data_IF_241699643575
#
_entry.id   IF_241699643575
#
_cell.length_a   1.000
_cell.length_b   1.000
_cell.length_c   1.000
_cell.angle_alpha   90.00
_cell.angle_beta   90.00
_cell.angle_gamma   90.00
#
_symmetry.space_group_name_H-M   'P 1'
#
loop_
_entity.id
_entity.type
_entity.pdbx_description
1 polymer ?
#
# COMPACT_ATOMS: atom_id res chain seq x y z
N UNK A 1 0.75 40.87 7.45
CA UNK A 1 1.95 40.24 7.75
C UNK A 1 2.18 38.70 8.77
N UNK A 2 1.69 37.82 8.20
CA UNK A 2 1.86 36.31 8.00
C UNK A 2 3.43 35.64 8.15
N UNK A 3 4.22 35.89 9.00
CA UNK A 3 5.45 35.14 9.03
C UNK A 3 5.63 34.49 10.24
N UNK A 4 4.47 34.21 11.41
CA UNK A 4 5.24 33.47 12.27
C UNK A 4 4.50 32.40 12.81
N UNK A 5 3.31 31.42 11.26
CA UNK A 5 2.76 29.89 11.58
C UNK A 5 3.06 29.48 10.34
N UNK A 6 4.04 29.48 9.81
CA UNK A 6 4.73 28.52 8.95
C UNK A 6 5.39 27.68 8.81
N UNK A 7 6.72 28.17 9.51
CA UNK A 7 8.08 27.31 9.81
C UNK A 7 7.79 25.91 10.81
N UNK A 8 6.73 25.99 11.31
CA UNK A 8 6.39 25.22 12.40
C UNK A 8 5.72 23.99 11.76
N UNK A 9 4.47 24.34 10.79
CA UNK A 9 3.71 23.51 10.21
C UNK A 9 4.47 22.89 8.76
N UNK A 10 5.65 23.45 8.15
CA UNK A 10 6.50 23.00 7.29
C UNK A 10 7.20 21.68 7.62
N UNK A 11 7.77 21.89 9.16
CA UNK A 11 8.43 21.04 9.61
C UNK A 11 7.27 19.35 9.98
N UNK A 12 6.37 19.62 9.95
CA UNK A 12 5.27 18.68 9.96
C UNK A 12 5.13 18.14 9.01
N UNK A 13 5.16 18.70 8.31
CA UNK A 13 4.33 18.30 6.41
C UNK A 13 4.96 17.35 5.88
N UNK A 14 5.93 16.44 6.17
CA UNK A 14 6.70 15.31 5.51
C UNK A 14 6.04 14.21 6.42
N UNK A 15 5.78 13.99 7.93
CA UNK A 15 4.90 13.56 8.33
C UNK A 15 3.07 13.24 7.89
N UNK A 16 3.24 14.43 7.75
CA UNK A 16 1.64 14.56 6.83
C UNK A 16 1.37 13.71 5.76
N UNK A 17 2.19 14.38 4.82
CA UNK A 17 1.82 13.64 3.45
C UNK A 17 2.42 12.21 3.74
N UNK A 18 2.71 11.82 4.77
CA UNK A 18 2.94 9.73 5.29
C UNK A 18 1.88 9.44 5.38
N UNK A 19 1.09 9.94 6.17
CA UNK A 19 -0.24 10.06 6.86
C UNK A 19 -1.58 9.71 5.96
N UNK A 20 -1.21 11.30 4.77
CA UNK A 20 -2.02 11.27 3.73
C UNK A 20 -2.08 10.49 2.83
N UNK A 21 -0.81 9.38 2.33
CA UNK A 21 -0.18 8.72 1.91
C UNK A 21 -1.03 7.31 1.74
N UNK A 22 -0.70 6.69 3.11
CA UNK A 22 -1.31 5.95 3.68
C UNK A 22 -2.98 5.75 4.14
N UNK A 23 -3.46 6.95 4.05
CA UNK A 23 -5.29 6.98 3.70
C UNK A 23 -5.45 6.76 2.53
N UNK A 24 -4.62 7.62 1.48
CA UNK A 24 -5.37 7.63 -0.21
C UNK A 24 -4.68 5.86 -0.23
N UNK A 25 -4.00 5.35 0.30
CA UNK A 25 -3.34 3.75 -0.40
C UNK A 25 -4.94 2.89 0.01
N UNK A 26 -5.14 2.98 1.46
CA UNK A 26 -6.16 2.31 1.66
C UNK A 26 -7.67 2.54 1.00
N UNK A 27 -7.91 4.12 1.01
CA UNK A 27 -8.90 3.75 0.02
C UNK A 27 -9.02 3.55 -1.74
N UNK A 28 -7.86 3.31 -1.90
CA UNK A 28 -7.83 2.98 -3.07
C UNK A 28 -7.89 1.12 -2.96
N UNK A 29 -6.96 0.53 -1.70
CA UNK A 29 -7.73 -1.02 -2.16
C UNK A 29 -9.10 -1.54 -1.74
N UNK A 30 -9.82 -0.47 -1.33
CA UNK A 30 -11.56 -0.13 -0.67
C UNK A 30 -11.98 -0.43 -1.85
N UNK A 31 -11.73 0.60 -2.76
CA UNK A 31 -12.26 1.02 -4.00
C UNK A 31 -11.93 -0.28 -4.74
N UNK A 32 -10.81 -1.29 -5.10
CA UNK A 32 -11.22 -1.76 -5.57
C UNK A 32 -11.53 -3.59 -5.09
N UNK A 33 -12.23 -3.77 -4.00
CA UNK A 33 -12.65 -4.46 -3.27
C UNK A 33 -14.33 -4.14 -3.41
N UNK A 34 -14.78 -2.94 -3.45
CA UNK A 34 -16.05 -2.46 -3.60
C UNK A 34 -16.22 -2.91 -5.26
N UNK A 35 -15.85 -2.72 -6.18
CA UNK A 35 -15.87 -2.85 -7.58
C UNK A 35 -15.97 -4.24 -7.58
N UNK A 36 -15.55 -4.89 -7.00
CA UNK A 36 -15.78 -6.45 -7.12
C UNK A 36 -14.74 -7.14 -7.89
N UNK A 37 -13.52 -5.93 -8.28
CA UNK A 37 -12.26 -6.40 -8.76
C UNK A 37 -11.18 -6.57 -8.24
N UNK A 38 -10.66 -8.03 -9.13
CA UNK A 38 -9.44 -8.54 -9.07
C UNK A 38 -8.48 -7.48 -8.59
N UNK A 39 -7.82 -7.90 -7.44
CA UNK A 39 -6.86 -6.72 -7.14
C UNK A 39 -5.45 -7.04 -7.30
N UNK A 40 -4.19 -6.24 -8.33
CA UNK A 40 -3.12 -6.83 -8.69
C UNK A 40 -1.84 -6.59 -7.46
N UNK A 41 -2.35 -6.24 -6.65
CA UNK A 41 -1.44 -6.57 -5.06
C UNK A 41 -1.64 -7.84 -4.70
N UNK A 42 -2.36 -8.29 -5.17
CA UNK A 42 -2.01 -10.09 -4.69
C UNK A 42 -0.38 -10.57 -4.89
N UNK A 43 -0.65 -10.09 -6.20
CA UNK A 43 0.86 -10.11 -7.05
C UNK A 43 2.04 -9.98 -6.36
N UNK A 44 1.99 -8.83 -5.11
CA UNK A 44 3.23 -8.10 -4.65
C UNK A 44 4.45 -9.44 -4.09
N UNK A 45 3.56 -10.30 -3.42
CA UNK A 45 4.83 -11.33 -2.91
C UNK A 45 5.44 -12.26 -3.62
N UNK A 46 4.71 -12.16 -5.29
CA UNK A 46 5.30 -13.54 -5.95
C UNK A 46 6.43 -12.38 -6.62
N UNK A 47 7.79 -13.55 -6.71
CA UNK A 47 8.77 -13.26 -7.24
C UNK A 47 9.20 -14.77 -8.39
N UNK A 48 9.62 -13.52 -9.41
CA UNK A 48 9.70 -14.13 -10.48
C UNK A 48 10.97 -14.47 -10.62
N UNK A 49 11.72 -15.72 -10.96
CA UNK A 49 13.13 -15.86 -11.58
C UNK A 49 13.62 -15.35 -12.99
N UNK A 50 14.38 -14.65 -12.67
CA UNK A 50 14.85 -13.53 -13.82
C UNK A 50 16.34 -13.24 -13.82
N UNK A 51 16.70 -14.52 -14.94
CA UNK A 51 18.25 -14.69 -14.99
C UNK A 51 18.73 -14.68 -13.21
N UNK A 52 18.44 -16.10 -12.86
CA UNK A 52 18.99 -16.19 -11.45
C UNK A 52 18.22 -15.26 -10.33
N UNK A 53 17.58 -14.05 -10.38
CA UNK A 53 17.78 -13.02 -9.42
C UNK A 53 16.11 -13.34 -9.04
N UNK A 54 15.37 -12.77 -8.35
CA UNK A 54 14.06 -13.27 -7.72
C UNK A 54 13.96 -11.33 -8.09
N UNK A 55 12.76 -11.32 -9.11
CA UNK A 55 12.10 -9.78 -8.96
C UNK A 55 10.31 -10.01 -9.31
N UNK A 56 10.36 -8.59 -8.97
CA UNK A 56 8.84 -8.72 -8.97
C UNK A 56 8.32 -8.39 -10.17
N UNK A 57 6.90 -9.47 -10.24
CA UNK A 57 6.37 -9.77 -11.65
C UNK A 57 6.06 -8.07 -12.33
N UNK A 58 5.79 -6.95 -11.35
CA UNK A 58 5.63 -5.93 -12.20
C UNK A 58 7.21 -5.32 -12.75
N UNK A 59 8.23 -5.66 -12.50
CA UNK A 59 9.04 -5.45 -13.70
C UNK A 59 9.83 -6.45 -14.58
N UNK A 60 8.95 -7.48 -14.87
CA UNK A 60 9.21 -8.17 -15.94
C UNK A 60 8.00 -8.09 -16.85
N UNK A 61 7.06 -7.91 -16.81
CA UNK A 61 5.59 -8.00 -17.32
C UNK A 61 4.88 -6.69 -16.68
N UNK A 62 4.22 -6.22 -18.14
CA UNK A 62 3.01 -5.50 -17.67
C UNK A 62 1.68 -6.14 -17.03
N UNK A 63 1.12 -5.78 -15.83
CA UNK A 63 0.42 -6.37 -15.30
C UNK A 63 -1.36 -5.36 -15.19
N UNK A 64 -2.28 -6.02 -15.80
CA UNK A 64 -3.43 -5.54 -16.25
C UNK A 64 -4.49 -5.69 -15.22
N UNK A 65 -5.83 -5.14 -15.56
CA UNK A 65 -7.04 -5.63 -15.10
C UNK A 65 -7.84 -5.78 -16.10
N UNK A 66 -7.82 -6.72 -17.30
CA UNK A 66 -8.73 -6.12 -18.75
C UNK A 66 -10.35 -6.51 -18.11
N UNK A 67 -10.52 -7.17 -17.10
CA UNK A 67 -12.11 -7.52 -16.95
C UNK A 67 -11.69 -7.40 -15.44
N UNK A 68 -13.00 -7.69 -14.41
CA UNK A 68 -13.56 -6.95 -13.57
C UNK A 68 -12.81 -8.41 -12.50
N UNK A 69 -12.81 -9.96 -13.07
CA UNK A 69 -11.98 -10.93 -12.15
C UNK A 69 -10.56 -11.46 -12.24
N UNK A 70 -10.03 -10.49 -13.63
CA UNK A 70 -9.07 -11.34 -14.64
C UNK A 70 -7.88 -10.38 -14.32
N UNK A 71 -7.25 -10.44 -14.03
CA UNK A 71 -5.24 -10.12 -13.71
C UNK A 71 -4.99 -10.97 -15.07
N UNK A 72 -4.08 -9.77 -15.95
CA UNK A 72 -3.57 -10.38 -16.71
C UNK A 72 -2.00 -9.78 -17.33
N UNK A 73 -1.23 -10.45 -16.91
CA UNK A 73 0.38 -10.61 -17.34
C UNK A 73 1.08 -10.86 -18.40
N UNK A 74 1.45 -9.55 -18.91
CA UNK A 74 1.94 -9.36 -20.05
C UNK A 74 3.57 -9.04 -20.12
N UNK A 75 4.47 -10.37 -20.24
CA UNK A 75 5.93 -10.07 -19.53
C UNK A 75 6.49 -9.42 -21.02
N UNK A 76 7.35 -8.86 -20.60
CA UNK A 76 8.60 -7.93 -21.63
C UNK A 76 8.98 -8.75 -22.47
N UNK A 77 9.72 -10.15 -22.53
CA UNK A 77 10.21 -10.96 -22.71
C UNK A 77 9.30 -12.52 -22.70
N UNK A 78 8.93 -12.73 -24.29
CA UNK A 78 8.14 -14.32 -23.99
C UNK A 78 9.21 -15.34 -23.49
N UNK A 79 10.09 -15.71 -23.16
CA UNK A 79 10.50 -16.42 -22.44
C UNK A 79 10.37 -16.73 -21.34
N UNK A 80 9.76 -15.29 -20.35
CA UNK A 80 9.88 -15.16 -19.04
C UNK A 80 7.97 -15.88 -18.74
N UNK A 81 6.97 -16.32 -19.63
CA UNK A 81 5.91 -16.60 -19.75
C UNK A 81 6.28 -18.04 -19.06
N UNK A 82 6.94 -19.20 -18.78
CA UNK A 82 6.72 -20.04 -18.40
C UNK A 82 7.50 -19.85 -16.65
N UNK A 83 8.57 -18.88 -16.75
CA UNK A 83 9.20 -18.48 -15.31
C UNK A 83 7.79 -18.34 -14.36
N UNK A 84 7.28 -17.19 -15.02
CA UNK A 84 6.20 -16.18 -14.50
C UNK A 84 4.70 -17.56 -13.70
N UNK A 85 4.20 -18.07 -14.76
CA UNK A 85 3.59 -19.00 -14.24
C UNK A 85 3.72 -20.36 -13.09
N UNK A 86 5.15 -20.66 -13.44
CA UNK A 86 5.63 -21.18 -12.35
C UNK A 86 5.99 -20.25 -11.34
N UNK A 87 6.26 -19.03 -10.85
CA UNK A 87 5.96 -18.80 -10.22
C UNK A 87 4.71 -18.42 -9.19
N UNK A 88 3.84 -18.49 -9.94
CA UNK A 88 2.29 -18.16 -9.49
C UNK A 88 1.83 -19.64 -8.88
N UNK A 89 2.10 -20.44 -9.54
CA UNK A 89 1.89 -22.11 -8.99
C UNK A 89 2.40 -22.63 -7.69
N UNK A 90 3.24 -22.01 -7.56
CA UNK A 90 4.22 -22.02 -6.21
C UNK A 90 3.60 -20.53 -5.26
N UNK A 91 2.81 -19.97 -5.61
CA UNK A 91 2.62 -18.99 -4.68
C UNK A 91 1.71 -19.24 -4.05
N UNK A 92 0.72 -18.80 -2.71
CA UNK A 92 -0.13 -18.50 -2.09
C UNK A 92 -1.37 -18.24 -2.33
N UNK A 93 -1.05 -17.44 -3.79
CA UNK A 93 -2.55 -16.90 -4.28
C UNK A 93 -4.07 -18.05 -4.72
N UNK A 94 -3.43 -19.47 -4.57
CA UNK A 94 -4.95 -20.06 -4.82
C UNK A 94 -5.63 -19.78 -6.23
N UNK A 95 -5.04 -19.69 -7.03
CA UNK A 95 -5.47 -19.15 -8.37
C UNK A 95 -4.72 -20.06 -9.56
N UNK A 96 -4.96 -21.00 -10.20
CA UNK A 96 -4.29 -21.60 -11.29
C UNK A 96 -3.84 -20.30 -12.39
N UNK A 97 -2.90 -20.41 -12.98
CA UNK A 97 -2.72 -19.52 -14.24
C UNK A 97 -3.10 -20.23 -15.31
N UNK A 98 -3.24 -19.23 -16.61
CA UNK A 98 -3.65 -19.71 -17.92
C UNK A 98 -2.45 -19.11 -18.53
N UNK A 99 -2.03 -19.20 -19.64
CA UNK A 99 -0.77 -19.21 -20.32
C UNK A 99 -1.39 -19.61 -21.70
N UNK A 100 -1.44 -18.55 -22.20
CA UNK A 100 -2.39 -18.25 -23.55
C UNK A 100 -0.78 -18.21 -24.94
N UNK A 101 0.26 -18.73 -24.67
CA UNK A 101 1.41 -18.66 -25.17
C UNK A 101 1.96 -16.81 -25.30
N UNK A 102 1.08 -15.73 -24.97
CA UNK A 102 1.14 -14.13 -24.95
C UNK A 102 1.48 -13.61 -23.47
N UNK A 103 0.44 -14.35 -22.80
CA UNK A 103 0.07 -13.45 -21.54
C UNK A 103 -0.26 -14.97 -20.70
N UNK A 104 -0.31 -14.44 -19.25
CA UNK A 104 -0.57 -15.03 -18.24
C UNK A 104 -1.83 -14.14 -17.66
N UNK A 105 -3.03 -15.04 -17.53
CA UNK A 105 -3.87 -14.68 -17.14
C UNK A 105 -4.52 -15.96 -16.06
N UNK A 106 -5.08 -14.67 -15.03
CA UNK A 106 -5.56 -15.43 -13.34
C UNK A 106 -6.83 -14.89 -13.46
N UNK A 107 -8.13 -16.08 -13.48
CA UNK A 107 -9.20 -15.66 -13.53
C UNK A 107 -9.72 -16.03 -12.11
N UNK A 108 -10.28 -14.90 -10.94
CA UNK A 108 -10.67 -15.72 -9.78
C UNK A 108 -12.49 -15.81 -9.80
N UNK A 109 -12.84 -16.95 -8.85
CA UNK A 109 -13.97 -17.20 -9.35
C UNK A 109 -14.90 -15.97 -8.44
N UNK A 110 -16.33 -16.03 -8.88
CA UNK A 110 -17.97 -15.28 -8.20
C UNK A 110 -17.59 -15.17 -7.13
N UNK A 111 -18.21 -13.72 -6.37
CA UNK A 111 -17.89 -13.81 -5.14
C UNK A 111 -19.22 -14.53 -4.66
N UNK A 112 -18.62 -15.61 -3.93
CA UNK A 112 -19.38 -16.31 -2.69
C UNK A 112 -19.78 -15.74 -1.73
N UNK A 113 -20.95 -16.05 -0.90
CA UNK A 113 -21.24 -15.55 0.52
C UNK A 113 -20.19 -15.55 1.65
N UNK A 114 -19.46 -16.96 1.16
CA UNK A 114 -17.85 -17.39 2.04
C UNK A 114 -16.58 -16.22 1.52
N UNK A 115 -16.83 -15.68 0.53
CA UNK A 115 -15.60 -15.66 -0.13
C UNK A 115 -16.14 -13.45 0.73
N UNK A 116 -17.66 -12.82 0.39
CA UNK A 116 -17.79 -11.92 0.77
C UNK A 116 -17.28 -11.83 2.62
N UNK A 117 -18.05 -12.71 3.68
CA UNK A 117 -17.57 -12.69 4.69
C UNK A 117 -16.15 -12.34 4.72
N UNK A 118 -14.94 -12.97 3.88
CA UNK A 118 -13.96 -13.53 4.06
C UNK A 118 -13.16 -11.66 3.55
N UNK A 119 -13.88 -10.88 2.57
CA UNK A 119 -13.43 -9.73 2.25
C UNK A 119 -13.68 -8.46 3.29
N UNK A 120 -14.64 -9.25 3.64
CA UNK A 120 -15.45 -8.40 5.34
C UNK A 120 -14.26 -8.02 6.23
N UNK A 121 -13.84 -9.03 6.59
CA UNK A 121 -12.50 -9.30 7.70
C UNK A 121 -11.31 -8.73 6.76
N UNK A 122 -10.94 -9.27 6.04
CA UNK A 122 -9.51 -8.43 5.09
C UNK A 122 -9.80 -7.03 5.19
N UNK A 123 -10.70 -6.28 4.60
CA UNK A 123 -11.29 -5.15 4.72
C UNK A 123 -11.27 -4.39 5.65
N UNK A 124 -11.50 -5.13 7.66
CA UNK A 124 -11.43 -4.20 8.14
C UNK A 124 -9.89 -4.33 9.15
N UNK A 125 -9.26 -5.81 8.67
CA UNK A 125 -7.90 -5.96 8.69
C UNK A 125 -6.59 -4.57 8.17
N UNK A 126 -6.84 -4.37 7.22
CA UNK A 126 -6.60 -2.97 6.39
C UNK A 126 -6.81 -1.97 7.23
N UNK A 127 -8.15 -1.84 7.76
CA UNK A 127 -8.56 -0.37 8.26
C UNK A 127 -7.21 -0.19 9.43
N UNK A 128 -7.22 -1.49 10.24
CA UNK A 128 -6.53 -1.74 11.50
C UNK A 128 -5.11 -1.32 11.17
N UNK A 129 -4.80 -2.01 9.86
CA UNK A 129 -3.19 -1.72 9.64
C UNK A 129 -3.07 -0.30 9.07
N UNK A 130 -3.74 0.38 8.31
CA UNK A 130 -3.73 1.85 7.98
C UNK A 130 -3.36 2.76 9.21
N UNK A 131 -4.44 2.08 10.52
CA UNK A 131 -4.20 3.02 11.44
C UNK A 131 -2.97 2.67 12.46
N UNK A 132 -2.59 1.68 12.48
CA UNK A 132 -1.27 1.34 13.02
C UNK A 132 -0.17 1.93 12.24
N UNK A 133 -0.46 2.26 10.88
CA UNK A 133 0.64 3.08 10.08
C UNK A 133 0.71 4.61 10.39
N UNK A 134 -0.67 4.84 10.70
CA UNK A 134 -1.04 6.49 10.79
C UNK A 134 0.01 6.39 12.14
N UNK A 135 -0.63 5.81 12.97
CA UNK A 135 0.42 5.69 15.08
C UNK A 135 1.61 6.24 14.64
N UNK A 136 2.32 4.75 13.95
CA UNK A 136 4.05 4.84 13.83
C UNK A 136 4.54 6.03 13.49
N UNK A 137 3.88 6.95 12.34
CA UNK A 137 4.30 8.41 11.46
C UNK A 137 4.33 9.46 12.95
N UNK A 138 3.09 9.11 13.33
CA UNK A 138 2.54 9.89 14.63
C UNK A 138 3.83 9.70 15.92
N UNK A 139 3.91 9.11 15.84
CA UNK A 139 5.48 8.26 17.07
C UNK A 139 6.52 9.21 16.27
N UNK A 140 7.01 9.02 15.30
CA UNK A 140 8.44 9.42 14.76
C UNK A 140 7.90 10.79 14.25
N UNK A 141 6.69 11.28 14.19
CA UNK A 141 7.04 12.69 14.36
C UNK A 141 6.65 13.26 15.53
N UNK A 142 6.65 13.25 16.94
CA UNK A 142 6.43 13.08 18.26
C UNK A 142 8.33 13.00 18.55
N UNK A 143 8.62 11.97 18.65
CA UNK A 143 10.60 11.89 18.44
C UNK A 143 11.42 13.15 18.05
N UNK A 144 10.67 13.33 16.78
CA UNK A 144 11.56 14.62 15.74
C UNK A 144 11.31 15.71 16.39
N UNK A 145 10.11 15.80 17.22
CA UNK A 145 9.79 17.13 18.15
C UNK A 145 10.36 17.87 19.41
N UNK A 146 10.38 16.03 20.23
CA UNK A 146 11.50 16.17 20.86
C UNK A 146 12.50 16.35 20.78
N UNK A 147 13.81 15.65 20.00
CA UNK A 147 14.61 16.30 19.30
C UNK A 147 15.19 17.21 18.80
N UNK A 148 14.01 18.12 18.36
CA UNK A 148 14.40 19.87 18.19
C UNK A 148 13.78 20.29 19.37
N UNK A 149 13.59 19.73 20.24
CA UNK A 149 13.12 20.64 21.85
C UNK A 149 14.77 20.01 22.53
N UNK A 150 15.35 19.21 22.54
CA UNK A 150 16.48 18.87 23.46
C UNK A 150 17.73 19.63 21.99
N UNK A 151 17.57 19.87 20.98
CA UNK A 151 18.95 21.00 20.04
C UNK A 151 18.51 22.35 20.39
N UNK A 152 17.76 22.57 21.08
CA UNK A 152 17.34 24.23 21.19
C UNK A 152 16.69 24.61 19.84
N UNK A 153 16.48 24.13 19.00
CA UNK A 153 15.54 25.09 17.74
C UNK A 153 14.02 24.93 18.09
N UNK A 154 13.53 24.24 19.06
CA UNK A 154 12.40 24.25 20.04
C UNK A 154 12.29 24.62 21.41
N UNK A 155 11.63 25.68 21.88
CA UNK A 155 11.94 25.70 23.45
C UNK A 155 10.33 25.00 23.45
N UNK A 156 10.18 24.60 25.08
CA UNK A 156 9.38 24.00 25.50
C UNK A 156 7.74 24.13 24.74
N UNK A 157 7.25 24.87 25.04
CA UNK A 157 6.36 25.82 24.77
C UNK A 157 5.92 25.36 22.93
N UNK A 158 6.99 25.64 22.54
CA UNK A 158 6.80 25.10 20.68
C UNK A 158 6.64 23.80 20.68
N UNK A 159 7.34 23.32 21.31
CA UNK A 159 7.13 21.65 21.14
C UNK A 159 5.86 21.21 21.37
N UNK A 160 5.34 21.57 22.71
CA UNK A 160 3.77 21.54 23.25
C UNK A 160 3.11 21.92 22.39
N UNK A 161 3.44 23.00 21.15
CA UNK A 161 2.13 23.14 20.48
C UNK A 161 2.36 22.19 19.12
N UNK A 162 3.46 21.92 18.89
CA UNK A 162 4.07 20.80 17.22
C UNK A 162 3.18 19.95 18.01
N UNK A 163 3.44 18.87 19.17
CA UNK A 163 2.80 17.80 19.70
C UNK A 163 1.44 17.82 19.73
N UNK A 164 0.74 18.79 19.96
CA UNK A 164 -0.71 19.02 19.46
C UNK A 164 -0.91 18.96 18.77
N UNK A 165 -0.83 19.59 17.63
CA UNK A 165 -0.40 19.54 16.11
C UNK A 165 -0.54 18.16 15.31
N UNK A 166 0.62 17.59 16.15
CA UNK A 166 0.71 16.02 15.73
C UNK A 166 -0.81 15.28 15.79
N UNK A 167 -1.54 15.64 17.49
CA UNK A 167 -2.07 14.64 17.35
C UNK A 167 -3.57 14.97 16.94
N UNK A 168 -3.34 16.31 16.40
CA UNK A 168 -5.06 16.94 15.50
C UNK A 168 -4.63 16.25 13.95
N UNK A 169 -3.38 16.16 13.76
CA UNK A 169 -3.21 15.63 12.29
C UNK A 169 -3.48 14.21 12.69
N UNK A 170 -3.15 13.32 13.50
CA UNK A 170 -3.26 11.86 14.05
C UNK A 170 -4.60 11.56 13.70
N UNK A 171 -5.46 12.24 14.79
CA UNK A 171 -7.12 12.07 14.49
C UNK A 171 -7.90 12.44 13.76
N UNK A 172 -7.24 13.51 12.31
CA UNK A 172 -7.65 13.96 11.13
C UNK A 172 -7.98 12.28 10.33
N UNK A 173 -6.46 11.58 10.11
CA UNK A 173 -6.33 10.73 9.30
C UNK A 173 -6.71 9.26 9.44
N UNK A 174 -7.09 9.44 11.51
CA UNK A 174 -7.70 7.76 11.93
C UNK A 174 -9.30 8.19 11.75
#
# INVERSE_FOLDING_TARGET
YKTGGNNMDERLTPFEDKMKKSYHNLIEELGTVRAGRANPHVLDKVKVDYYGVATPVAQVGNVSVPEARTIMIQPWEPNLLKEIEKAILVSDIGITPTNDGKAIRLNFPDLTEERRKELAKDVKKRGEEAKVAVRNIRRDANDFVKKQNKTGELNEDQAKDEEDKVQKMTDKYI
#
